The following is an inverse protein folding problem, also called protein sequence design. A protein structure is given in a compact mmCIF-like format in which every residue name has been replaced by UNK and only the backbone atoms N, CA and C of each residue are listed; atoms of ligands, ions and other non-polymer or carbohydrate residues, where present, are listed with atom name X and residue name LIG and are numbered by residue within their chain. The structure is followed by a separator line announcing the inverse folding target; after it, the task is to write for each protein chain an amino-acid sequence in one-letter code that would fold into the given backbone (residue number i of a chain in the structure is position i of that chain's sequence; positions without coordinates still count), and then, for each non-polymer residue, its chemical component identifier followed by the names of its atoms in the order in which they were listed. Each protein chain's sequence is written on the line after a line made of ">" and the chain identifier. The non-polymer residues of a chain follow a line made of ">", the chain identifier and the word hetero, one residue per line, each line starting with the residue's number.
data_IF_859551034397
#
_entry.id   IF_859551034397
#
_cell.length_a   1.000
_cell.length_b   1.000
_cell.length_c   1.000
_cell.angle_alpha   90.00
_cell.angle_beta   90.00
_cell.angle_gamma   90.00
#
_symmetry.space_group_name_H-M   'P 1'
#
loop_
_entity.id
_entity.type
_entity.pdbx_description
1 polymer ?
#
# COMPACT_ATOMS: atom_id res chain seq x y z
N UNK A 1 14.68 9.61 -16.65
CA UNK A 1 13.33 9.24 -15.64
C UNK A 1 12.71 10.53 -15.83
N UNK A 2 11.50 11.31 -15.89
CA UNK A 2 10.59 12.64 -16.34
C UNK A 2 10.33 12.57 -14.84
N UNK A 3 10.76 13.06 -14.14
CA UNK A 3 10.36 14.23 -12.67
C UNK A 3 9.36 14.70 -12.75
N UNK A 4 8.33 14.41 -12.97
CA UNK A 4 7.28 16.11 -12.65
C UNK A 4 6.90 16.85 -11.88
N UNK A 5 7.65 16.52 -10.79
CA UNK A 5 7.56 17.16 -9.42
C UNK A 5 9.34 18.01 -8.76
N UNK A 6 9.17 18.92 -8.07
CA UNK A 6 10.12 19.24 -7.64
C UNK A 6 10.65 18.59 -6.29
N UNK A 7 11.57 18.09 -5.83
CA UNK A 7 12.47 17.43 -4.75
C UNK A 7 11.84 18.38 -3.64
N UNK A 8 10.62 17.42 -2.55
CA UNK A 8 10.29 17.81 -1.61
C UNK A 8 10.93 17.42 0.22
N UNK A 9 11.01 18.17 1.17
CA UNK A 9 11.34 17.70 2.30
C UNK A 9 10.44 17.63 3.28
N UNK A 10 10.36 16.45 4.04
CA UNK A 10 9.93 16.23 5.03
C UNK A 10 10.12 15.55 6.26
N UNK A 11 9.88 15.65 7.24
CA UNK A 11 10.31 14.96 8.72
C UNK A 11 9.38 13.17 8.64
N UNK A 12 9.73 12.02 8.90
CA UNK A 12 9.38 11.32 9.02
C UNK A 12 9.76 10.64 10.41
N UNK A 13 8.69 10.35 11.77
CA UNK A 13 9.06 10.38 13.41
C UNK A 13 10.04 8.92 13.11
N UNK A 14 10.93 8.88 13.80
CA UNK A 14 11.91 8.18 14.10
C UNK A 14 13.25 7.97 12.56
N UNK A 15 12.99 8.79 11.86
CA UNK A 15 13.31 8.54 10.48
C UNK A 15 14.34 9.73 10.18
N UNK A 16 13.93 10.73 10.50
CA UNK A 16 14.48 12.30 10.37
C UNK A 16 13.96 13.21 9.10
N UNK A 17 14.89 13.75 8.18
CA UNK A 17 14.55 14.49 7.30
C UNK A 17 14.80 13.00 5.95
N UNK A 18 13.90 13.53 5.17
CA UNK A 18 13.35 12.77 3.80
C UNK A 18 13.27 13.82 3.11
N UNK A 19 13.91 13.71 1.76
CA UNK A 19 13.70 14.16 0.34
C UNK A 19 12.61 12.73 -0.35
N UNK A 20 11.58 13.66 -0.48
CA UNK A 20 11.06 13.05 -1.77
C UNK A 20 10.62 13.53 -3.44
N UNK A 21 10.56 13.10 -4.08
CA UNK A 21 10.17 13.40 -5.79
C UNK A 21 9.59 12.20 -6.11
N UNK A 22 8.23 12.97 -7.27
CA UNK A 22 7.85 12.02 -7.98
C UNK A 22 8.13 12.11 -9.35
N UNK A 23 7.73 11.23 -9.84
CA UNK A 23 8.18 10.71 -11.54
C UNK A 23 7.25 9.64 -11.87
N UNK A 24 6.46 9.41 -13.19
CA UNK A 24 5.57 8.48 -13.80
C UNK A 24 6.68 6.88 -14.53
N UNK A 25 6.22 6.47 -14.42
CA UNK A 25 7.17 5.19 -15.11
C UNK A 25 6.21 5.27 -16.70
N UNK A 26 7.01 4.08 -17.54
CA UNK A 26 6.78 4.66 -18.66
C UNK A 26 5.09 4.66 -19.70
N UNK A 27 4.57 3.48 -18.69
CA UNK A 27 3.20 3.42 -18.50
C UNK A 27 2.75 4.61 -17.84
N UNK A 28 2.66 5.45 -17.08
CA UNK A 28 2.30 6.62 -16.30
C UNK A 28 1.87 6.45 -15.10
N UNK A 29 2.60 5.18 -14.42
CA UNK A 29 2.06 5.25 -12.77
C UNK A 29 2.86 5.63 -12.08
N UNK A 30 2.31 6.08 -11.07
CA UNK A 30 2.93 6.93 -10.02
C UNK A 30 4.08 6.52 -9.14
N UNK A 31 5.33 6.65 -9.12
CA UNK A 31 6.31 6.15 -8.32
C UNK A 31 7.26 7.25 -7.48
N UNK A 32 6.87 7.22 -6.31
CA UNK A 32 8.04 7.92 -4.96
C UNK A 32 8.96 7.77 -4.96
N UNK A 33 10.12 8.46 -5.26
CA UNK A 33 11.59 8.40 -4.66
C UNK A 33 11.62 9.16 -3.27
N UNK A 34 12.20 8.35 -2.49
CA UNK A 34 12.33 8.89 -1.04
C UNK A 34 13.59 8.84 -0.63
N UNK A 35 14.29 9.19 -0.47
CA UNK A 35 15.90 9.62 0.49
C UNK A 35 16.17 10.23 1.45
N UNK A 36 16.92 9.83 2.32
CA UNK A 36 17.31 10.05 3.73
C UNK A 36 18.28 9.73 4.23
N UNK A 37 19.44 10.49 5.24
CA UNK A 37 20.53 9.82 5.95
C UNK A 37 20.24 8.33 6.89
N UNK A 38 19.09 8.40 7.13
CA UNK A 38 18.42 7.11 8.20
C UNK A 38 18.18 6.35 7.05
N UNK A 39 18.21 6.13 5.79
CA UNK A 39 17.78 4.89 5.29
C UNK A 39 18.91 3.89 5.57
N UNK A 40 18.84 2.49 5.34
CA UNK A 40 19.79 1.41 5.49
C UNK A 40 19.92 1.31 4.17
N UNK A 41 20.67 2.29 2.86
CA UNK A 41 21.22 1.68 1.88
C UNK A 41 22.12 2.34 1.39
N UNK A 42 23.07 1.64 0.87
CA UNK A 42 24.56 1.85 0.61
C UNK A 42 24.93 2.02 -0.78
N UNK A 43 24.37 3.62 -0.98
CA UNK A 43 24.71 4.10 -2.54
C UNK A 43 24.30 3.33 -3.59
N UNK A 44 23.43 2.24 -3.33
CA UNK A 44 22.68 1.92 -4.39
C UNK A 44 21.38 2.83 -4.10
N UNK A 45 20.36 1.90 -5.05
CA UNK A 45 18.60 2.49 -4.83
C UNK A 45 18.35 1.18 -3.93
N UNK A 46 17.18 1.68 -3.12
CA UNK A 46 16.62 0.84 -2.04
C UNK A 46 15.50 0.07 -2.45
N UNK A 47 15.07 -1.36 -2.01
CA UNK A 47 13.71 -1.83 -2.26
C UNK A 47 12.10 -0.75 -1.68
N UNK A 48 11.00 -1.63 -2.41
CA UNK A 48 10.10 -0.76 -2.15
C UNK A 48 9.64 -0.21 -0.37
N UNK A 49 9.11 0.53 -0.54
CA UNK A 49 9.48 0.98 1.37
C UNK A 49 8.06 0.77 1.83
N UNK A 50 6.86 1.98 1.23
CA UNK A 50 5.48 1.47 1.40
C UNK A 50 5.14 1.55 -0.18
N UNK A 51 3.28 0.95 -0.36
CA UNK A 51 2.50 0.61 -0.65
C UNK A 51 1.74 2.29 -0.47
N UNK A 52 1.35 3.29 -1.19
CA UNK A 52 0.35 4.20 -0.92
C UNK A 52 -0.76 3.56 -2.04
N UNK A 53 -2.00 4.11 -0.83
CA UNK A 53 -3.47 3.37 -1.20
C UNK A 53 -4.25 4.66 -0.95
N UNK A 54 -5.06 4.52 -2.04
CA UNK A 54 -6.21 5.88 -1.60
C UNK A 54 -7.47 4.92 -1.58
N UNK A 55 -7.93 5.88 -0.25
CA UNK A 55 -9.44 5.51 -0.20
C UNK A 55 -10.42 6.40 0.24
N UNK A 56 -11.38 6.29 0.27
CA UNK A 56 -12.84 6.87 0.34
C UNK A 56 -12.84 7.41 1.71
N UNK A 57 -12.61 6.58 2.93
CA UNK A 57 -12.68 6.77 4.59
C UNK A 57 -10.81 6.24 5.02
N UNK A 58 -10.86 7.61 5.78
CA UNK A 58 -9.14 6.96 6.32
C UNK A 58 -9.75 5.89 7.26
N UNK A 59 -10.19 6.76 8.58
CA UNK A 59 -10.78 5.63 9.63
C UNK A 59 -11.02 4.43 9.47
N UNK A 60 -12.10 4.56 8.59
CA UNK A 60 -12.59 2.91 8.24
C UNK A 60 -11.45 2.10 7.52
N UNK A 61 -10.54 2.76 6.82
CA UNK A 61 -9.30 1.89 5.89
C UNK A 61 -7.99 1.84 6.92
N UNK A 62 -7.65 2.43 7.85
CA UNK A 62 -6.85 2.35 9.24
C UNK A 62 -7.46 1.22 10.04
N UNK A 63 -8.71 1.50 10.26
CA UNK A 63 -9.48 0.02 11.25
C UNK A 63 -9.14 -1.62 10.41
N UNK A 64 -9.51 -1.42 9.13
CA UNK A 64 -9.45 -2.59 7.91
C UNK A 64 -8.10 -3.26 7.84
N UNK A 65 -7.20 -2.38 7.55
CA UNK A 65 -5.60 -2.50 7.25
C UNK A 65 -5.23 -3.05 8.51
N UNK A 66 -5.53 -2.31 9.76
CA UNK A 66 -4.96 -3.04 10.98
C UNK A 66 -5.35 -4.15 11.66
N UNK A 67 -6.35 -4.59 11.24
CA UNK A 67 -6.99 -5.92 11.73
C UNK A 67 -7.04 -6.67 10.87
N UNK A 68 -6.72 -6.53 9.25
CA UNK A 68 -7.11 -7.72 8.63
C UNK A 68 -5.68 -8.25 8.09
N UNK A 69 -5.23 -6.87 7.33
CA UNK A 69 -4.04 -6.88 6.25
C UNK A 69 -2.50 -6.77 7.34
N UNK A 70 -2.37 -6.92 8.29
CA UNK A 70 -1.22 -6.87 9.27
C UNK A 70 -0.30 -5.69 9.66
N UNK A 71 -1.00 -4.68 9.35
CA UNK A 71 -0.36 -3.47 9.36
C UNK A 71 -0.78 -3.06 10.57
N UNK A 72 -0.24 -3.69 11.49
CA UNK A 72 -0.77 -3.24 13.10
C UNK A 72 -0.68 -1.98 14.08
N UNK A 73 0.63 -1.62 13.59
CA UNK A 73 1.04 -0.16 13.77
C UNK A 73 0.91 1.10 13.25
N UNK A 74 0.49 1.91 13.82
CA UNK A 74 0.81 3.24 13.39
C UNK A 74 1.94 3.85 13.38
N UNK A 75 2.56 4.31 12.47
CA UNK A 75 3.52 4.96 12.04
C UNK A 75 3.85 6.26 12.02
N UNK A 76 2.53 6.28 11.10
CA UNK A 76 2.24 8.30 11.33
C UNK A 76 0.78 8.42 11.89
N UNK A 77 0.22 8.84 12.77
CA UNK A 77 -1.04 9.57 12.92
C UNK A 77 -1.51 10.21 11.67
N UNK A 78 -2.97 10.19 11.75
CA UNK A 78 -3.90 10.36 10.38
C UNK A 78 -3.71 12.23 10.85
N UNK A 79 -3.10 12.75 9.45
CA UNK A 79 -2.75 14.28 9.52
C UNK A 79 -3.28 14.58 8.06
N UNK A 80 -2.93 16.05 7.82
CA UNK A 80 -3.78 16.88 6.67
C UNK A 80 -2.14 17.70 6.06
N UNK A 81 -1.07 17.08 7.14
CA UNK A 81 0.24 18.31 6.55
C UNK A 81 0.54 17.97 4.69
N UNK A 82 0.14 17.09 3.82
CA UNK A 82 0.15 16.89 2.38
C UNK A 82 -0.52 17.49 1.76
N UNK A 83 -1.46 18.47 2.28
CA UNK A 83 -2.63 19.03 1.66
C UNK A 83 -1.84 20.06 1.11
N UNK A 84 -1.48 20.30 -0.40
CA UNK A 84 -1.45 21.33 -1.42
C UNK A 84 0.15 20.91 -1.33
N UNK A 85 0.87 20.18 -1.21
CA UNK A 85 1.90 19.53 -1.54
C UNK A 85 1.82 18.69 -2.69
N UNK A 86 0.44 17.97 -3.13
CA UNK A 86 0.02 16.84 -3.79
C UNK A 86 -0.70 18.24 -4.84
N UNK A 87 -0.58 18.71 -5.28
CA UNK A 87 -1.09 19.57 -6.54
C UNK A 87 -0.67 19.29 -7.35
N UNK A 88 0.60 18.84 -8.18
CA UNK A 88 0.87 18.81 -9.17
C UNK A 88 0.93 17.16 -9.48
N UNK A 89 0.57 16.22 -8.58
CA UNK A 89 -0.31 15.12 -8.87
C UNK A 89 -1.62 14.69 -9.20
N UNK A 90 -2.58 15.63 -8.34
CA UNK A 90 -3.76 15.81 -8.10
C UNK A 90 -4.15 16.50 -9.20
N UNK A 91 -3.34 17.25 -10.29
CA UNK A 91 -3.89 18.26 -11.17
C UNK A 91 -4.70 19.27 -10.99
N UNK A 92 -4.42 19.82 -9.55
CA UNK A 92 -5.33 20.69 -8.62
C UNK A 92 -4.69 21.75 -8.12
N UNK A 93 -4.69 22.92 -7.68
CA UNK A 93 -4.11 24.09 -6.80
C UNK A 93 -4.84 24.66 -5.86
N UNK A 94 -5.59 23.67 -5.20
CA UNK A 94 -5.83 22.91 -4.01
C UNK A 94 -6.46 22.07 -3.39
N UNK A 95 -5.25 21.08 -3.23
CA UNK A 95 -5.30 19.45 -2.94
C UNK A 95 -5.44 19.54 -1.69
N UNK A 96 -6.81 19.17 -1.24
CA UNK A 96 -6.66 18.42 0.24
C UNK A 96 -6.65 17.27 0.73
N UNK A 97 -5.79 17.08 1.65
CA UNK A 97 -5.63 14.95 1.77
C UNK A 97 -5.35 14.84 3.17
N UNK A 98 -5.98 13.73 3.56
CA UNK A 98 -5.42 13.23 4.93
C UNK A 98 -4.95 11.68 4.61
N UNK A 99 -3.43 12.07 5.49
CA UNK A 99 -2.59 10.70 5.09
C UNK A 99 -2.30 10.02 6.43
N UNK A 100 -2.08 8.87 6.38
CA UNK A 100 -1.40 7.96 7.60
C UNK A 100 -0.72 6.74 7.41
N UNK A 101 0.14 6.81 7.92
CA UNK A 101 0.95 5.35 7.43
C UNK A 101 0.92 4.42 8.45
N UNK A 102 0.60 3.24 8.19
CA UNK A 102 1.04 2.22 9.22
C UNK A 102 2.06 1.34 8.61
N UNK A 103 2.41 0.55 9.75
CA UNK A 103 3.65 -0.13 9.43
C UNK A 103 3.37 -1.20 10.16
N UNK A 104 3.70 -3.01 9.89
CA UNK A 104 3.65 -4.00 10.00
C UNK A 104 4.69 -4.21 11.45
N UNK A 105 4.24 -5.20 12.53
CA UNK A 105 5.20 -5.60 13.54
C UNK A 105 5.79 -6.92 13.37
N UNK A 106 5.07 -7.40 12.28
CA UNK A 106 5.74 -8.99 11.36
C UNK A 106 6.70 -8.94 10.46
N UNK A 107 7.39 -7.88 9.85
CA UNK A 107 8.18 -7.25 8.82
C UNK A 107 8.72 -6.09 9.20
N UNK A 108 9.15 -5.48 7.71
CA UNK A 108 9.60 -3.91 7.15
C UNK A 108 8.45 -3.44 6.17
N UNK A 109 7.18 -4.27 5.89
CA UNK A 109 6.36 -3.69 5.33
C UNK A 109 5.58 -2.38 5.91
N UNK A 110 5.24 -1.47 4.93
CA UNK A 110 4.46 -0.36 4.83
C UNK A 110 3.46 0.14 4.61
N UNK A 111 2.32 0.24 4.62
CA UNK A 111 1.16 0.95 3.77
C UNK A 111 0.73 2.30 4.29
N UNK A 112 0.84 3.60 3.23
CA UNK A 112 0.25 5.02 3.37
C UNK A 112 -1.34 4.81 2.70
N UNK A 113 -1.82 4.98 3.57
CA UNK A 113 -3.27 5.18 3.20
C UNK A 113 -3.84 6.79 3.08
N UNK A 114 -4.32 7.09 2.20
CA UNK A 114 -4.68 8.79 1.37
C UNK A 114 -6.22 8.64 1.21
N UNK A 115 -6.99 9.82 1.82
CA UNK A 115 -7.94 10.19 1.99
C UNK A 115 -8.14 11.18 1.07
N UNK A 116 -7.71 11.61 -0.48
CA UNK A 116 -8.50 12.73 -0.96
C UNK A 116 -10.01 13.84 -0.88
N UNK A 117 -9.64 14.63 -0.42
CA UNK A 117 -10.93 15.19 0.19
C UNK A 117 -11.11 16.31 -0.89
N UNK A 118 -10.50 16.46 -1.34
CA UNK A 118 -10.79 17.64 -1.91
C UNK A 118 -9.38 18.08 -3.78
N UNK A 119 -9.56 17.70 -4.91
CA UNK A 119 -10.71 16.69 -5.68
C UNK A 119 -11.04 15.70 -4.73
N UNK A 120 -11.88 15.16 -5.19
CA UNK A 120 -12.26 13.98 -4.08
C UNK A 120 -12.03 12.80 -5.03
N UNK A 121 -11.16 12.02 -4.75
CA UNK A 121 -10.87 10.81 -5.64
C UNK A 121 -11.98 9.75 -5.98
N UNK A 122 -11.72 8.89 -7.43
CA UNK A 122 -12.45 8.40 -7.82
C UNK A 122 -11.82 6.56 -7.21
N UNK A 123 -12.56 5.71 -7.62
CA UNK A 123 -12.26 4.07 -7.63
C UNK A 123 -11.70 3.78 -8.72
N UNK A 124 -10.62 2.76 -8.70
CA UNK A 124 -10.12 2.18 -9.81
C UNK A 124 -11.07 2.08 -11.03
N UNK A 125 -11.14 2.61 -11.85
CA UNK A 125 -11.89 2.39 -13.21
C UNK A 125 -12.38 0.59 -13.18
N UNK A 126 -14.16 0.55 -13.65
CA UNK A 126 -14.58 -0.40 -13.74
C UNK A 126 -14.41 -1.29 -14.45
N UNK A 127 -13.09 -1.46 -15.76
CA UNK A 127 -13.10 -2.47 -15.98
C UNK A 127 -11.64 -2.71 -16.22
N UNK A 128 -10.93 -2.89 -15.44
CA UNK A 128 -9.58 -2.96 -14.94
C UNK A 128 -9.24 -4.41 -15.23
N UNK A 129 -8.60 -5.43 -15.60
CA UNK A 129 -7.84 -6.73 -15.57
C UNK A 129 -7.03 -6.94 -15.21
N UNK A 130 -6.83 -8.45 -14.69
CA UNK A 130 -5.49 -8.65 -14.58
C UNK A 130 -4.43 -8.40 -16.23
N UNK A 131 -3.25 -7.54 -16.17
CA UNK A 131 -2.39 -7.79 -17.08
C UNK A 131 -2.83 -6.06 -17.26
N UNK A 132 -3.95 -5.31 -16.98
CA UNK A 132 -3.72 -3.84 -17.41
C UNK A 132 -2.33 -3.21 -17.20
N UNK A 133 -2.27 -2.23 -17.44
CA UNK A 133 -0.92 -1.39 -16.75
C UNK A 133 -1.43 -0.58 -15.52
N UNK A 134 -0.54 -0.78 -14.63
CA UNK A 134 -1.03 0.05 -12.81
C UNK A 134 -0.97 -1.20 -12.10
N UNK A 135 -1.39 -0.63 -10.86
CA UNK A 135 -0.88 -1.62 -9.44
C UNK A 135 -2.33 -1.96 -8.87
N UNK A 136 -2.49 -3.13 -9.68
CA UNK A 136 -3.85 -3.38 -9.64
C UNK A 136 -4.14 -4.49 -8.18
N UNK A 137 -2.86 -4.91 -7.26
CA UNK A 137 -3.27 -5.66 -6.29
C UNK A 137 -1.96 -5.44 -5.28
N UNK A 138 -2.19 -5.10 -3.73
CA UNK A 138 -1.21 -5.28 -2.72
C UNK A 138 -1.49 -7.38 -1.94
N UNK A 139 0.00 -7.34 -2.61
CA UNK A 139 0.21 -8.88 -1.62
C UNK A 139 1.02 -8.76 -0.49
N UNK A 140 0.21 -9.76 0.53
CA UNK A 140 0.88 -10.02 1.41
C UNK A 140 1.57 -11.59 1.90
N UNK A 141 2.53 -11.67 2.48
CA UNK A 141 2.78 -13.05 2.72
C UNK A 141 2.61 -13.44 3.96
N UNK A 142 2.15 -14.57 3.84
CA UNK A 142 1.26 -14.99 5.10
C UNK A 142 1.93 -16.31 5.70
N UNK A 143 1.62 -17.07 7.35
CA UNK A 143 2.40 -18.01 7.06
C UNK A 143 0.97 -19.11 7.35
N UNK A 144 -0.49 -19.02 7.16
CA UNK A 144 -1.43 -19.44 7.07
C UNK A 144 -2.35 -18.95 6.71
N UNK A 145 -2.55 -18.70 5.48
CA UNK A 145 -3.62 -18.60 4.68
C UNK A 145 -5.11 -19.17 4.99
N UNK A 146 -4.73 -20.71 5.17
CA UNK A 146 -6.24 -21.13 5.59
C UNK A 146 -7.05 -21.01 6.52
N UNK A 147 -6.17 -20.44 7.73
CA UNK A 147 -6.61 -19.91 8.76
C UNK A 147 -7.04 -18.27 9.12
N UNK A 148 -6.69 -18.08 8.09
CA UNK A 148 -7.00 -16.50 7.61
C UNK A 148 -8.34 -16.27 7.33
N UNK A 149 -8.47 -17.17 6.26
CA UNK A 149 -9.98 -17.42 5.53
C UNK A 149 -10.87 -18.05 6.30
N UNK A 150 -10.62 -18.64 7.06
CA UNK A 150 -11.83 -19.60 8.09
C UNK A 150 -12.19 -18.15 9.14
N UNK A 151 -11.50 -16.93 9.61
CA UNK A 151 -11.50 -16.13 10.07
C UNK A 151 -12.58 -14.87 9.36
N UNK A 152 -11.97 -14.81 8.26
CA UNK A 152 -12.36 -13.77 7.16
C UNK A 152 -13.97 -14.19 6.88
N UNK A 153 -14.12 -14.93 6.94
CA UNK A 153 -15.49 -15.74 6.40
C UNK A 153 -16.69 -15.42 7.66
N UNK A 154 -16.30 -15.67 8.88
CA UNK A 154 -16.85 -15.92 10.30
C UNK A 154 -17.14 -14.05 10.13
N UNK A 155 -16.58 -13.42 9.90
CA UNK A 155 -16.20 -11.95 10.18
C UNK A 155 -16.66 -11.45 9.09
N UNK A 156 -17.37 -11.63 8.06
CA UNK A 156 -17.96 -11.31 6.99
C UNK A 156 -17.09 -10.45 6.09
N UNK A 157 -15.87 -10.68 5.83
CA UNK A 157 -14.96 -9.88 4.68
C UNK A 157 -15.43 -10.93 3.20
N UNK A 158 -15.26 -9.18 2.40
CA UNK A 158 -15.62 -9.64 1.22
C UNK A 158 -14.84 -10.34 0.34
N UNK A 159 -14.89 -11.68 -0.16
CA UNK A 159 -13.98 -12.69 -1.28
C UNK A 159 -13.98 -11.98 -2.44
N UNK A 160 -13.02 -11.65 -3.46
CA UNK A 160 -13.03 -11.66 -4.58
C UNK A 160 -12.77 -13.47 -4.97
N UNK A 161 -11.79 -14.08 -4.11
CA UNK A 161 -11.34 -15.53 -4.17
C UNK A 161 -11.28 -16.09 -3.08
N UNK A 162 -11.79 -16.62 -2.53
CA UNK A 162 -11.42 -18.07 -1.46
C UNK A 162 -10.21 -18.56 -1.44
N UNK A 163 -9.85 -19.46 -0.39
CA UNK A 163 -8.73 -20.59 -0.59
C UNK A 163 -8.25 -20.83 -1.77
N UNK A 164 -7.32 -20.80 -2.42
CA UNK A 164 -6.97 -21.37 -3.22
C UNK A 164 -5.33 -22.39 -3.41
N UNK A 165 -5.53 -23.74 -3.90
CA UNK A 165 -4.14 -24.24 -3.66
C UNK A 165 -3.78 -23.94 -5.43
N UNK A 166 -1.97 -23.76 -5.54
CA UNK A 166 -1.02 -23.82 -6.74
C UNK A 166 -0.94 -25.46 -6.86
N UNK A 167 -1.52 -25.84 -7.95
CA UNK A 167 -1.41 -27.25 -8.56
C UNK A 167 0.37 -27.31 -8.54
N UNK A 168 0.20 -28.32 -8.44
CA UNK A 168 2.12 -29.03 -8.00
C UNK A 168 2.54 -28.02 -7.34
N UNK A 169 2.59 -27.29 -6.16
CA UNK A 169 2.88 -26.52 -5.57
C UNK A 169 2.47 -26.30 -4.12
N UNK A 170 3.09 -28.14 -3.38
CA UNK A 170 1.94 -28.31 -1.91
C UNK A 170 2.33 -27.23 -1.09
N UNK A 171 1.66 -26.66 -0.07
CA UNK A 171 2.00 -26.13 0.82
C UNK A 171 1.93 -24.64 -0.23
N UNK A 172 1.42 -24.20 -1.18
CA UNK A 172 1.15 -22.67 -1.71
C UNK A 172 0.14 -22.60 -1.67
N UNK A 173 -0.77 -21.98 -0.71
CA UNK A 173 -2.09 -21.25 -1.18
C UNK A 173 -2.18 -19.48 -1.54
N UNK A 174 -3.21 -19.31 -1.45
CA UNK A 174 -3.72 -17.95 -1.73
C UNK A 174 -4.80 -17.82 -1.80
N UNK A 175 -5.60 -16.27 -1.06
CA UNK A 175 -6.84 -15.88 -1.40
C UNK A 175 -6.57 -14.53 -1.54
N UNK A 176 -8.31 -13.91 -2.31
CA UNK A 176 -8.05 -12.65 -2.58
C UNK A 176 -9.42 -12.00 -1.99
N UNK A 177 -9.25 -10.66 -1.00
CA UNK A 177 -10.26 -9.95 -0.66
C UNK A 177 -10.24 -8.55 -1.46
N UNK A 178 -11.39 -7.96 -0.72
CA UNK A 178 -11.70 -6.79 -1.00
C UNK A 178 -11.28 -5.92 0.21
N UNK A 179 -10.35 -4.87 0.55
CA UNK A 179 -11.01 -3.74 0.92
C UNK A 179 -11.86 -3.12 0.96
N UNK A 180 -12.74 -1.83 2.03
CA UNK A 180 -13.87 -1.21 1.96
C UNK A 180 -13.83 0.11 0.90
N UNK A 181 -13.46 -0.23 0.00
CA UNK A 181 -12.67 0.70 -1.17
C UNK A 181 -13.28 -0.43 -2.31
N UNK A 182 -13.04 -1.30 -2.26
CA UNK A 182 -12.84 -2.32 -3.47
C UNK A 182 -11.60 -2.50 -3.90
N UNK A 183 -10.63 -2.45 -3.21
CA UNK A 183 -9.05 -2.58 -3.67
C UNK A 183 -8.62 -4.12 -3.32
N UNK A 184 -8.19 -4.93 -4.60
CA UNK A 184 -7.77 -5.96 -4.24
C UNK A 184 -6.51 -6.30 -3.46
N UNK A 185 -6.66 -7.29 -1.95
CA UNK A 185 -5.66 -7.55 -1.09
C UNK A 185 -5.27 -9.33 -1.23
N UNK A 186 -4.23 -9.64 -2.27
CA UNK A 186 -4.11 -11.06 -1.81
C UNK A 186 -3.36 -11.59 -0.65
N UNK A 187 -3.76 -12.42 -0.12
CA UNK A 187 -2.97 -13.34 1.21
C UNK A 187 -2.43 -14.26 0.66
N UNK A 188 -0.98 -14.29 0.13
CA UNK A 188 -0.50 -15.67 -0.35
C UNK A 188 0.50 -16.32 1.26
N UNK A 189 0.81 -17.85 1.04
CA UNK A 189 1.65 -18.55 1.95
C UNK A 189 2.44 -19.55 0.69
N UNK A 190 3.46 -19.94 0.97
CA UNK A 190 4.43 -20.69 0.49
C UNK A 190 4.90 -22.08 2.06
N UNK A 191 5.28 -22.77 1.37
CA UNK A 191 5.89 -24.24 3.03
C UNK A 191 7.20 -23.63 3.06
N UNK A 192 7.92 -22.84 1.65
CA UNK A 192 9.44 -22.57 1.97
C UNK A 192 9.42 -20.99 2.25
N UNK A 193 9.56 -20.68 3.60
CA UNK A 193 9.82 -19.44 4.41
C UNK A 193 10.97 -19.00 4.25
N UNK A 194 11.91 -20.43 4.01
CA UNK A 194 13.73 -20.14 3.77
C UNK A 194 14.19 -19.26 2.86
N UNK A 195 13.28 -19.02 1.73
CA UNK A 195 14.53 -18.80 0.22
C UNK A 195 14.47 -17.32 0.30
N UNK A 196 14.03 -16.15 1.06
CA UNK A 196 14.09 -14.85 0.89
C UNK A 196 14.17 -13.74 2.00
N UNK A 197 15.15 -14.67 2.61
CA UNK A 197 16.22 -13.70 3.86
C UNK A 197 17.63 -13.37 3.18
#
# INVERSE_FOLDING_TARGET
>A
MDFFSDPKSVELPGYGSYILVYFKDPEGNLVELVSGAKLPINNQSGGVRWVGISVTDLERSVYFYQKYAGFDKIFIEPHEKYSGMLNEICESEQTRVRSCILASSKGDGMVELFEVLEPRGRSIPFFTSWGDFGYLQTAMMCKNVAGIVDSFEKEGIDFFIKLQHVPGEEGTAFSYVRDPDGIPLEFLSFDDVIRLS
#
